data_IF_964775168025
#
_entry.id   IF_964775168025
#
_cell.length_a   1.000
_cell.length_b   1.000
_cell.length_c   1.000
_cell.angle_alpha   90.00
_cell.angle_beta   90.00
_cell.angle_gamma   90.00
#
_symmetry.space_group_name_H-M   'P 1'
#
loop_
_entity.id
_entity.type
_entity.pdbx_description
1 polymer ?
#
# COMPACT_ATOMS: atom_id res chain seq x y z
N UNK A 1 -16.97 -19.43 -12.53
CA UNK A 1 -17.61 -18.38 -11.68
C UNK A 1 -16.46 -17.38 -11.06
N UNK A 2 -16.75 -16.32 -10.97
CA UNK A 2 -15.66 -15.48 -10.29
C UNK A 2 -15.58 -15.39 -9.08
N UNK A 3 -14.26 -15.97 -8.32
CA UNK A 3 -13.94 -16.33 -7.10
C UNK A 3 -14.81 -14.79 -5.90
N UNK A 4 -15.41 -15.06 -5.24
CA UNK A 4 -15.92 -13.60 -3.86
C UNK A 4 -15.08 -13.47 -3.16
N UNK A 5 -13.98 -14.01 -2.86
CA UNK A 5 -12.70 -13.25 -2.00
C UNK A 5 -11.84 -13.87 -3.21
N UNK A 6 -10.90 -13.04 -2.98
CA UNK A 6 -9.26 -12.89 -3.18
C UNK A 6 -8.33 -12.41 -2.09
N UNK A 7 -6.96 -12.89 -2.35
CA UNK A 7 -5.82 -12.84 -1.23
C UNK A 7 -4.62 -12.46 -2.43
N UNK A 8 -4.22 -11.23 -2.23
CA UNK A 8 -2.59 -10.87 -2.74
C UNK A 8 -1.08 -11.04 -1.74
N UNK A 9 -0.98 -11.51 -1.55
CA UNK A 9 0.31 -12.18 -0.44
C UNK A 9 1.33 -12.93 -1.56
N UNK A 10 2.49 -12.31 -1.17
CA UNK A 10 3.72 -13.06 -1.20
C UNK A 10 4.03 -14.19 -0.68
N UNK A 11 3.50 -14.63 0.56
CA UNK A 11 3.45 -15.74 1.43
C UNK A 11 2.89 -16.63 1.12
N UNK A 12 3.15 -17.50 0.31
CA UNK A 12 2.25 -18.68 -0.09
C UNK A 12 1.29 -19.53 1.11
N UNK A 13 1.86 -19.87 2.14
CA UNK A 13 1.60 -20.38 3.39
C UNK A 13 -0.01 -19.15 3.58
N UNK A 14 0.18 -17.86 3.69
CA UNK A 14 -0.85 -16.95 4.09
C UNK A 14 -1.93 -17.42 3.14
N UNK A 15 -1.22 -17.41 1.83
CA UNK A 15 -2.21 -17.52 0.54
C UNK A 15 -3.16 -19.10 0.64
N UNK A 16 -2.92 -19.54 0.87
CA UNK A 16 -3.06 -21.25 1.27
C UNK A 16 -4.21 -20.85 2.56
N UNK A 17 -3.28 -20.58 3.47
CA UNK A 17 -4.35 -21.03 4.96
C UNK A 17 -5.75 -19.93 4.79
N UNK A 18 -5.32 -19.00 4.13
CA UNK A 18 -6.75 -17.97 3.39
C UNK A 18 -7.70 -18.20 2.78
N UNK A 19 -7.34 -19.24 1.57
CA UNK A 19 -8.14 -19.51 0.65
C UNK A 19 -9.07 -20.89 1.46
N UNK A 20 -8.18 -21.76 2.22
CA UNK A 20 -8.75 -22.76 2.76
C UNK A 20 -9.60 -22.60 4.36
N UNK A 21 -9.19 -21.37 4.89
CA UNK A 21 -10.09 -20.99 5.90
C UNK A 21 -11.65 -20.57 4.96
N UNK A 22 -11.26 -19.84 4.30
CA UNK A 22 -12.87 -19.41 3.33
C UNK A 22 -13.78 -20.56 2.83
N UNK A 23 -12.94 -21.43 2.33
CA UNK A 23 -13.81 -22.70 1.61
C UNK A 23 -13.93 -23.30 3.05
N UNK A 24 -13.80 -23.52 4.13
CA UNK A 24 -14.17 -24.44 5.07
C UNK A 24 -15.34 -23.58 6.48
N UNK A 25 -14.86 -22.21 6.27
CA UNK A 25 -15.88 -21.74 7.17
C UNK A 25 -17.19 -20.78 6.20
N UNK A 26 -18.52 -21.24 6.81
CA UNK A 26 -19.55 -20.30 6.58
C UNK A 26 -19.71 -19.45 7.00
N UNK A 27 -19.03 -18.50 6.41
CA UNK A 27 -19.39 -17.16 6.33
C UNK A 27 -20.98 -16.26 5.80
N UNK A 28 -21.09 -15.49 6.38
CA UNK A 28 -22.63 -15.10 6.32
C UNK A 28 -22.05 -13.79 5.15
N UNK A 29 -21.61 -13.90 4.01
CA UNK A 29 -21.44 -12.95 3.17
C UNK A 29 -22.73 -13.21 1.77
N UNK A 30 -23.10 -11.69 2.09
CA UNK A 30 -24.25 -11.43 0.73
C UNK A 30 -23.52 -12.11 -0.73
N UNK A 31 -24.42 -12.38 -1.49
CA UNK A 31 -23.99 -13.34 -2.54
C UNK A 31 -23.38 -12.39 -3.74
N UNK A 32 -23.40 -11.45 -3.69
CA UNK A 32 -23.16 -10.12 -4.68
C UNK A 32 -21.21 -9.27 -4.25
N UNK A 33 -21.44 -9.83 -2.82
CA UNK A 33 -20.30 -9.16 -2.12
C UNK A 33 -18.97 -9.77 -2.62
N UNK A 34 -17.83 -8.56 -2.84
CA UNK A 34 -16.50 -9.49 -3.34
C UNK A 34 -15.68 -8.74 -2.54
N UNK A 35 -14.56 -9.65 -1.50
CA UNK A 35 -13.58 -8.96 -1.27
C UNK A 35 -11.96 -9.01 -1.61
N UNK A 36 -11.58 -8.48 -1.56
CA UNK A 36 -9.80 -8.51 -2.08
C UNK A 36 -8.96 -8.32 -0.80
N UNK A 37 -8.69 -9.23 -0.03
CA UNK A 37 -7.23 -9.18 1.10
C UNK A 37 -5.83 -9.09 0.56
N UNK A 38 -5.49 -8.20 1.03
CA UNK A 38 -3.81 -7.43 0.87
C UNK A 38 -3.00 -7.78 1.62
N UNK A 39 -2.33 -8.65 1.43
CA UNK A 39 -1.47 -8.77 3.21
C UNK A 39 0.16 -7.95 2.54
N UNK A 40 0.65 -7.25 3.92
CA UNK A 40 1.72 -6.35 3.24
C UNK A 40 2.71 -6.09 4.73
N UNK A 41 2.59 -7.43 5.51
CA UNK A 41 2.92 -7.62 7.23
C UNK A 41 5.02 -7.67 6.64
N UNK A 42 4.86 -8.01 5.33
CA UNK A 42 6.86 -8.11 5.64
C UNK A 42 7.25 -7.00 4.65
N UNK A 43 6.18 -5.58 4.48
CA UNK A 43 6.92 -4.69 4.11
C UNK A 43 5.95 -3.37 4.67
N UNK A 44 6.09 -2.54 5.72
CA UNK A 44 5.76 -1.35 6.57
C UNK A 44 5.78 -0.28 5.92
N UNK A 45 6.32 -0.02 4.72
CA UNK A 45 6.75 1.32 4.06
C UNK A 45 5.05 1.61 2.87
N UNK A 46 4.58 3.05 3.31
CA UNK A 46 3.40 3.40 2.55
C UNK A 46 3.65 2.94 1.25
N UNK A 47 4.80 3.39 0.74
CA UNK A 47 5.36 3.32 -0.88
C UNK A 47 4.48 1.81 -1.08
N UNK A 48 4.78 0.40 -0.34
CA UNK A 48 4.20 -0.88 -0.32
C UNK A 48 2.92 -0.76 -0.59
N UNK A 49 2.16 -0.61 0.71
CA UNK A 49 0.70 -0.99 0.68
C UNK A 49 0.10 0.41 -0.82
N UNK A 50 0.59 1.35 -1.23
CA UNK A 50 0.10 1.76 -2.22
C UNK A 50 0.52 1.51 -3.63
N UNK A 51 1.40 0.93 -3.95
CA UNK A 51 1.61 -0.12 -5.00
C UNK A 51 0.68 -1.54 -5.01
N UNK A 52 0.45 -2.15 -3.91
CA UNK A 52 -0.16 -3.02 -4.32
C UNK A 52 -1.81 -2.62 -4.44
N UNK A 53 -2.24 -1.76 -3.81
CA UNK A 53 -3.38 -1.01 -4.03
C UNK A 53 -3.56 -0.92 -5.60
N UNK A 54 -2.52 -0.23 -5.73
CA UNK A 54 -2.82 0.29 -7.03
C UNK A 54 -2.72 -0.78 -8.59
N UNK A 55 -2.33 -2.12 -8.18
CA UNK A 55 -2.10 -3.31 -8.68
C UNK A 55 -3.81 -3.73 -8.33
N UNK A 56 -4.26 -3.50 -7.27
CA UNK A 56 -5.89 -4.29 -6.98
C UNK A 56 -6.67 -3.50 -7.68
N UNK A 57 -6.66 -2.24 -7.50
CA UNK A 57 -7.61 -0.92 -8.47
C UNK A 57 -6.98 -1.54 -9.58
N UNK A 58 -6.27 -1.97 -10.74
CA UNK A 58 -6.42 -2.17 -12.02
C UNK A 58 -7.02 -3.25 -12.45
N UNK A 59 -7.38 -4.22 -11.55
CA UNK A 59 -7.80 -5.45 -11.07
C UNK A 59 -8.91 -5.90 -11.09
N UNK A 60 -9.44 -5.10 -9.85
CA UNK A 60 -10.54 -4.92 -9.16
C UNK A 60 -10.98 -3.72 -8.60
N UNK A 61 -11.05 -2.80 -9.34
CA UNK A 61 -11.68 -1.57 -8.66
C UNK A 61 -12.72 -1.52 -7.84
N UNK A 62 -13.43 -2.32 -7.90
CA UNK A 62 -15.47 -2.14 -6.98
C UNK A 62 -14.99 -3.34 -5.85
N UNK A 63 -14.11 -3.87 -5.90
CA UNK A 63 -13.89 -5.14 -4.84
C UNK A 63 -13.15 -3.88 -3.17
N UNK A 64 -13.99 -4.53 -2.44
CA UNK A 64 -13.69 -3.78 -0.71
C UNK A 64 -12.34 -4.32 -0.67
N UNK A 65 -11.41 -3.93 0.38
CA UNK A 65 -10.00 -4.25 0.04
C UNK A 65 -10.31 -4.44 1.91
N UNK A 66 -9.39 -4.92 2.32
CA UNK A 66 -8.71 -5.61 3.84
C UNK A 66 -7.43 -6.06 4.00
N UNK A 67 -6.92 -5.29 4.81
CA UNK A 67 -4.83 -5.39 4.72
C UNK A 67 -4.56 -5.87 5.74
N UNK A 68 -3.70 -7.10 5.64
CA UNK A 68 -3.22 -7.83 6.27
C UNK A 68 -1.62 -7.28 7.16
N UNK A 69 -1.47 -6.90 8.30
CA UNK A 69 -0.29 -5.92 8.03
C UNK A 69 0.27 -6.17 9.68
N UNK A 70 1.86 -5.86 9.88
CA UNK A 70 2.27 -6.15 10.92
C UNK A 70 2.33 -5.32 12.15
N UNK A 71 2.12 -6.12 13.72
CA UNK A 71 2.33 -4.91 15.02
C UNK A 71 3.27 -3.98 14.44
N UNK A 72 4.36 -4.21 13.89
CA UNK A 72 5.70 -3.55 14.21
C UNK A 72 5.19 -2.24 12.54
N UNK A 73 4.13 -2.13 11.95
CA UNK A 73 4.19 -1.61 10.85
C UNK A 73 3.63 0.26 11.34
N UNK A 74 4.37 1.44 11.13
CA UNK A 74 4.35 1.96 11.63
C UNK A 74 3.52 2.49 10.92
N UNK A 75 2.65 2.02 9.44
CA UNK A 75 1.90 2.68 8.75
C UNK A 75 0.64 3.78 9.17
N UNK A 76 0.80 5.23 9.53
CA UNK A 76 0.43 6.55 10.07
C UNK A 76 -1.19 6.71 9.50
N UNK A 77 -1.47 6.20 7.63
CA UNK A 77 -2.90 6.43 7.65
C UNK A 77 -3.73 6.01 8.12
N UNK A 78 -4.72 6.91 8.67
CA UNK A 78 -5.64 6.46 9.67
C UNK A 78 -6.04 5.05 10.01
N UNK A 79 -5.59 4.36 11.01
CA UNK A 79 -6.11 2.70 11.05
C UNK A 79 -7.37 2.63 11.21
N UNK A 80 -8.43 3.63 11.82
CA UNK A 80 -9.82 3.55 11.06
C UNK A 80 -10.13 3.10 10.23
N UNK A 81 -9.21 3.92 9.11
CA UNK A 81 -10.04 3.53 7.53
C UNK A 81 -9.40 2.80 6.91
N UNK A 82 -8.33 1.88 7.19
CA UNK A 82 -7.28 1.25 5.97
C UNK A 82 -7.60 -0.41 6.07
N UNK A 83 -8.99 -0.49 6.79
CA UNK A 83 -9.77 -2.00 7.10
C UNK A 83 -8.62 -2.98 7.11
N UNK A 84 -7.99 -2.77 8.56
CA UNK A 84 -6.69 -3.79 9.30
C UNK A 84 -7.44 -4.46 9.95
N UNK A 85 -6.58 -6.12 9.18
CA UNK A 85 -6.44 -6.93 10.34
C UNK A 85 -4.81 -6.53 10.99
N UNK A 86 -4.68 -7.23 12.12
CA UNK A 86 -3.09 -7.49 12.50
C UNK A 86 -2.83 -8.72 12.45
N UNK A 87 -1.34 -8.88 12.61
CA UNK A 87 -1.04 -10.30 12.40
C UNK A 87 -1.10 -11.28 13.30
N UNK A 88 -1.19 -10.87 14.59
CA UNK A 88 -1.22 -11.16 15.91
C UNK A 88 -2.65 -11.77 16.25
N UNK A 89 -4.02 -10.84 15.29
CA UNK A 89 -5.36 -11.06 15.46
C UNK A 89 -5.82 -12.79 16.00
N UNK A 90 -6.79 -13.02 16.65
CA UNK A 90 -7.40 -14.13 16.65
C UNK A 90 -8.15 -14.40 15.55
N UNK A 91 -8.21 -15.63 15.28
CA UNK A 91 -9.29 -16.21 13.96
C UNK A 91 -10.88 -15.29 14.47
N UNK A 92 -11.46 -15.31 15.07
CA UNK A 92 -12.71 -14.57 15.86
C UNK A 92 -12.53 -13.32 15.38
N UNK A 93 -11.34 -12.37 15.47
CA UNK A 93 -11.49 -11.18 15.24
C UNK A 93 -11.30 -11.02 13.05
N UNK A 94 -10.42 -11.85 12.85
CA UNK A 94 -10.26 -12.02 11.63
C UNK A 94 -11.87 -12.18 11.07
N UNK A 95 -12.36 -12.98 11.20
CA UNK A 95 -13.81 -13.07 11.11
C UNK A 95 -15.01 -12.21 10.93
N UNK A 96 -14.48 -11.59 12.44
CA UNK A 96 -15.57 -10.02 12.71
C UNK A 96 -15.21 -9.16 11.72
N UNK A 97 -13.94 -8.75 11.82
CA UNK A 97 -13.32 -7.34 10.66
C UNK A 97 -13.82 -7.73 9.42
N UNK A 98 -13.81 -9.23 8.69
CA UNK A 98 -14.02 -9.31 7.36
C UNK A 98 -15.84 -9.38 7.57
N UNK A 99 -16.15 -10.13 8.09
CA UNK A 99 -18.20 -9.32 8.14
C UNK A 99 -17.97 -8.45 7.92
N UNK A 100 -17.52 -7.50 8.59
CA UNK A 100 -17.86 -6.42 8.69
C UNK A 100 -17.65 -5.65 7.68
N UNK A 101 -16.41 -5.45 7.49
CA UNK A 101 -16.20 -5.01 5.39
C UNK A 101 -17.05 -5.74 4.61
N UNK A 102 -17.02 -7.35 4.53
CA UNK A 102 -18.10 -7.49 3.19
C UNK A 102 -19.25 -6.81 3.43
N UNK A 103 -20.60 -6.95 4.80
CA UNK A 103 -21.29 -6.58 4.91
C UNK A 103 -21.76 -5.13 4.31
N UNK A 104 -21.28 -4.02 5.80
CA UNK A 104 -21.34 -2.65 5.74
C UNK A 104 -21.21 -2.57 4.37
N UNK A 105 -22.50 -1.39 4.41
CA UNK A 105 -22.15 -0.23 2.81
C UNK A 105 -21.09 0.66 2.84
N UNK A 106 -20.42 0.98 4.16
CA UNK A 106 -19.28 2.25 4.55
C UNK A 106 -17.67 1.65 4.63
N UNK A 107 -17.59 0.56 4.21
CA UNK A 107 -16.08 0.01 3.59
C UNK A 107 -16.03 0.67 2.64
N UNK A 108 -14.72 1.21 2.19
CA UNK A 108 -13.90 1.45 1.44
C UNK A 108 -13.42 0.33 0.16
N UNK A 109 -13.72 0.85 -0.86
CA UNK A 109 -13.48 -0.08 -2.26
C UNK A 109 -11.41 0.21 -2.45
N UNK A 110 -10.89 -1.20 -2.88
CA UNK A 110 -9.75 -0.91 -3.59
C UNK A 110 -9.51 0.58 -3.62
N UNK A 111 -10.29 0.69 -4.72
CA UNK A 111 -9.95 2.48 -5.43
C UNK A 111 -10.25 3.23 -4.04
N UNK A 112 -11.30 3.47 -3.53
CA UNK A 112 -10.85 4.60 -2.49
C UNK A 112 -9.93 4.18 -1.17
N UNK A 113 -9.56 3.29 -0.96
CA UNK A 113 -8.37 3.21 0.31
C UNK A 113 -6.84 3.37 -0.87
N UNK A 114 -6.81 3.16 -2.02
CA UNK A 114 -5.77 4.02 -3.21
C UNK A 114 -5.72 5.11 -2.83
N UNK A 115 -6.93 6.24 -3.22
CA UNK A 115 -6.99 7.45 -3.25
C UNK A 115 -6.26 7.92 -1.80
N UNK A 116 -7.00 7.74 -0.91
CA UNK A 116 -6.97 7.95 0.15
C UNK A 116 -5.14 7.34 1.03
N UNK A 117 -4.79 6.71 0.34
CA UNK A 117 -3.28 6.53 0.73
C UNK A 117 -2.58 7.64 -0.18
N UNK A 118 -2.50 7.40 -1.51
CA UNK A 118 -1.97 8.50 -2.32
C UNK A 118 -1.98 9.63 -1.63
N UNK A 119 -3.30 10.29 -1.21
CA UNK A 119 -3.31 11.70 -0.57
C UNK A 119 -2.78 11.98 0.79
N UNK A 120 -2.32 10.14 1.30
CA UNK A 120 -1.91 10.78 2.96
C UNK A 120 -0.28 10.82 2.72
N UNK A 121 0.25 10.34 1.31
CA UNK A 121 1.48 10.43 1.40
C UNK A 121 2.06 11.51 0.96
N UNK A 122 0.94 12.98 0.72
CA UNK A 122 1.64 14.46 0.35
C UNK A 122 2.89 14.61 -0.13
N UNK A 123 3.44 13.84 -1.00
CA UNK A 123 5.07 14.39 -1.87
C UNK A 123 4.35 15.75 -2.25
N UNK A 124 5.58 16.50 -2.44
CA UNK A 124 5.04 17.81 -3.76
C UNK A 124 5.85 16.94 -5.01
N UNK A 125 5.50 18.50 -5.99
CA UNK A 125 6.37 17.73 -7.27
C UNK A 125 7.33 17.78 -7.21
N UNK A 126 8.22 18.22 -6.56
CA UNK A 126 9.71 18.19 -6.56
C UNK A 126 10.43 17.19 -6.03
N UNK A 127 9.38 16.97 -5.07
CA UNK A 127 9.77 15.58 -4.12
C UNK A 127 9.47 14.28 -5.31
N UNK A 128 8.49 14.45 -5.47
CA UNK A 128 8.12 13.06 -6.74
C UNK A 128 9.49 13.35 -7.69
N UNK A 129 9.76 14.10 -8.33
CA UNK A 129 11.16 14.41 -9.25
C UNK A 129 12.11 13.74 -8.66
N UNK A 130 12.32 13.85 -7.31
CA UNK A 130 13.55 13.49 -6.71
C UNK A 130 13.99 11.69 -6.47
N UNK A 131 12.06 11.48 -5.88
CA UNK A 131 12.22 10.06 -5.92
C UNK A 131 12.48 9.26 -7.17
N UNK A 132 11.88 10.00 -8.46
CA UNK A 132 12.18 9.36 -9.95
C UNK A 132 13.57 9.21 -9.65
N UNK A 133 14.48 9.93 -9.53
CA UNK A 133 15.66 10.25 -9.91
C UNK A 133 16.43 9.15 -8.67
N UNK A 134 16.21 9.23 -7.41
CA UNK A 134 16.28 7.87 -6.43
C UNK A 134 16.23 6.55 -6.97
N UNK A 135 14.79 6.55 -7.36
CA UNK A 135 14.77 5.01 -8.21
C UNK A 135 15.02 5.03 -9.30
N UNK A 136 16.28 5.90 -10.30
CA UNK A 136 16.79 5.58 -11.39
C UNK A 136 18.62 5.61 -10.85
N UNK A 137 18.67 5.61 -9.62
CA UNK A 137 19.70 5.12 -9.09
C UNK A 137 21.13 6.45 -8.91
N UNK A 138 20.65 7.63 -9.30
CA UNK A 138 21.18 9.42 -9.17
C UNK A 138 21.60 9.25 -7.62
N UNK A 139 23.13 9.46 -7.77
CA UNK A 139 23.30 10.00 -6.28
C UNK A 139 23.05 11.54 -5.79
N UNK A 140 22.77 11.84 -4.47
CA UNK A 140 22.49 13.11 -3.93
C UNK A 140 23.23 14.44 -4.79
N UNK A 141 24.63 14.28 -5.14
CA UNK A 141 25.29 14.89 -6.15
C UNK A 141 25.36 15.36 -7.37
N UNK A 142 24.82 14.01 -8.02
CA UNK A 142 24.04 13.98 -9.57
C UNK A 142 22.99 14.89 -9.31
N UNK A 143 22.08 14.45 -8.33
CA UNK A 143 20.45 15.09 -8.69
C UNK A 143 20.62 16.79 -7.98
N UNK A 144 21.75 17.18 -7.02
CA UNK A 144 22.06 18.21 -6.69
C UNK A 144 22.49 19.25 -7.87
N UNK A 145 23.43 18.46 -8.62
CA UNK A 145 23.67 19.01 -10.00
C UNK A 145 23.05 19.47 -10.91
N UNK A 146 22.04 18.81 -11.35
CA UNK A 146 20.77 18.46 -12.31
C UNK A 146 19.62 19.27 -11.92
N UNK A 147 19.39 19.72 -10.61
CA UNK A 147 18.06 20.34 -10.24
C UNK A 147 19.08 22.10 -9.78
N UNK A 148 20.52 22.23 -10.16
CA UNK A 148 20.56 23.81 -9.53
C UNK A 148 20.74 23.58 -8.38
N UNK A 149 21.00 22.66 -7.14
CA UNK A 149 20.15 23.24 -5.75
C UNK A 149 21.55 22.27 -4.86
N UNK A 150 21.64 23.03 -3.60
CA UNK A 150 22.77 22.37 -2.87
C UNK A 150 22.53 20.70 -2.23
N UNK A 151 23.82 20.29 -2.59
CA UNK A 151 23.47 18.63 -2.03
C UNK A 151 22.76 18.50 -0.42
N UNK A 152 22.87 19.52 0.48
CA UNK A 152 22.23 19.88 1.54
C UNK A 152 20.76 20.25 1.50
N UNK A 153 20.39 21.01 0.49
CA UNK A 153 18.67 20.70 0.06
C UNK A 153 18.12 19.55 -0.43
N UNK A 154 19.10 18.53 -1.32
CA UNK A 154 18.82 17.07 -1.31
C UNK A 154 18.37 16.52 -0.40
N UNK A 155 19.46 16.46 0.08
CA UNK A 155 19.50 15.43 1.64
C UNK A 155 18.37 15.74 2.61
N UNK A 156 17.66 17.33 2.79
CA UNK A 156 16.30 17.49 3.40
C UNK A 156 15.41 16.93 2.46
N UNK A 157 15.12 16.99 1.11
CA UNK A 157 14.29 16.20 0.20
C UNK A 157 14.32 14.87 0.67
N UNK A 158 15.26 14.68 0.40
CA UNK A 158 15.19 12.70 0.91
C UNK A 158 15.04 12.21 1.95
N UNK A 159 15.21 12.79 3.16
CA UNK A 159 14.57 12.87 4.40
C UNK A 159 13.41 12.83 4.62
N UNK A 160 12.83 14.22 4.26
CA UNK A 160 11.26 14.28 4.23
C UNK A 160 10.92 13.12 2.85
N UNK A 161 11.12 12.86 1.93
CA UNK A 161 10.43 11.93 1.21
C UNK A 161 10.35 10.44 2.21
N UNK A 162 11.71 9.99 2.75
CA UNK A 162 11.87 8.48 3.35
C UNK A 162 10.80 9.16 4.78
N UNK A 163 11.07 9.55 5.29
CA UNK A 163 9.86 10.05 6.30
C UNK A 163 7.98 9.61 6.03
N UNK A 164 7.89 10.90 4.72
CA UNK A 164 6.57 10.42 4.29
C UNK A 164 6.01 9.36 3.63
N UNK A 165 6.97 8.23 3.19
CA UNK A 165 6.94 7.15 2.56
C UNK A 165 7.35 6.07 4.21
N UNK A 166 8.05 6.33 4.90
CA UNK A 166 7.97 5.33 6.24
C UNK A 166 9.14 4.47 5.74
N UNK A 167 10.18 5.14 5.70
CA UNK A 167 11.78 4.32 4.84
C UNK A 167 12.95 5.25 5.36
N UNK A 168 13.19 4.17 6.62
CA UNK A 168 15.07 4.35 6.44
C UNK A 168 15.22 2.89 5.11
N UNK A 169 16.68 3.05 5.01
CA UNK A 169 16.96 4.35 4.41
C UNK A 169 17.50 4.74 3.27
N UNK A 170 18.44 5.39 2.86
CA UNK A 170 18.49 6.01 1.36
C UNK A 170 18.61 4.70 0.50
N UNK A 171 19.21 3.29 0.99
CA UNK A 171 19.34 2.40 0.39
C UNK A 171 18.01 1.98 -0.23
N UNK A 172 17.23 1.22 0.75
CA UNK A 172 15.72 1.01 1.18
C UNK A 172 14.59 1.70 0.20
N UNK A 173 15.02 3.05 0.36
CA UNK A 173 13.77 4.31 -0.75
C UNK A 173 14.13 3.61 -2.28
N UNK A 174 15.74 3.60 -2.38
CA UNK A 174 16.38 3.15 -3.57
C UNK A 174 15.88 1.90 -4.02
N UNK A 175 15.92 0.85 -3.47
CA UNK A 175 15.30 -0.43 -3.27
C UNK A 175 14.03 -0.39 -3.77
N UNK A 176 12.99 0.14 -2.92
CA UNK A 176 11.66 0.28 -2.76
C UNK A 176 11.00 0.65 -4.19
N UNK A 177 11.80 2.08 -4.45
CA UNK A 177 11.59 2.86 -5.87
C UNK A 177 11.93 2.01 -6.89
N UNK A 178 12.65 1.52 -7.22
CA UNK A 178 13.62 1.16 -8.57
C UNK A 178 12.79 -0.07 -8.75
N UNK A 179 12.07 -1.20 -8.12
CA UNK A 179 10.88 -2.30 -8.01
C UNK A 179 9.71 -1.41 -8.77
N UNK A 180 9.70 0.05 -8.67
CA UNK A 180 7.92 0.35 -8.73
C UNK A 180 7.68 1.14 -9.43
N UNK A 181 8.53 1.34 -10.54
CA UNK A 181 8.81 2.80 -11.71
C UNK A 181 7.44 3.15 -12.28
N UNK A 182 6.45 1.95 -12.66
CA UNK A 182 5.16 2.36 -12.98
C UNK A 182 4.25 3.03 -12.51
N UNK A 183 4.69 2.76 -10.99
CA UNK A 183 3.55 2.80 -9.84
C UNK A 183 4.41 4.49 -9.59
N UNK A 184 5.49 4.97 -9.37
CA UNK A 184 5.87 6.58 -9.53
C UNK A 184 5.35 7.08 -10.59
N UNK A 185 5.22 6.91 -11.94
CA UNK A 185 4.74 7.58 -12.95
C UNK A 185 3.50 7.86 -12.52
N UNK A 186 2.83 6.83 -12.01
CA UNK A 186 1.30 7.32 -11.73
C UNK A 186 1.00 8.48 -10.15
N UNK A 187 1.84 7.75 -9.37
CA UNK A 187 1.85 9.28 -8.43
C UNK A 187 2.06 10.58 -8.68
N UNK A 188 2.63 10.74 -10.07
CA UNK A 188 3.60 11.99 -10.31
C UNK A 188 1.70 12.28 -11.79
N UNK A 189 1.45 11.66 -12.22
CA UNK A 189 0.02 12.06 -12.88
C UNK A 189 -0.56 12.37 -11.80
N UNK A 190 -1.23 11.77 -10.88
CA UNK A 190 -2.35 12.46 -9.77
C UNK A 190 -1.82 13.74 -8.68
N UNK A 191 -0.31 14.09 -8.60
CA UNK A 191 -0.42 15.30 -7.89
C UNK A 191 0.57 16.28 -9.10
N UNK A 192 0.44 15.96 -10.30
CA UNK A 192 1.00 16.93 -11.27
C UNK A 192 -0.91 17.82 -11.75
N UNK A 193 -2.15 17.07 -11.52
CA UNK A 193 -3.12 17.41 -11.89
C UNK A 193 -3.77 18.47 -11.34
#
# INVERSE_FOLDING_TARGET
MEKKICIMSECQFTRLAVLHFFDTVALNINSDAKLLIIDIRHDSSVIELASQLFLAVQKYPTRKCINIISNKSSITVNRSDLNVIYEDESLEEFIKKTNKVVNQKNYFSCAQLYLNTINSINLTAAQIKIAEEVASGLSSMQIAKKHRLSVKTIYTHISSIREKLQIETRHDLYLKLSKRKEFIKELKKHILQ
#
